data_IF_093242393892
#
_entry.id   IF_093242393892
#
_cell.length_a   1.000
_cell.length_b   1.000
_cell.length_c   1.000
_cell.angle_alpha   90.00
_cell.angle_beta   90.00
_cell.angle_gamma   90.00
#
_symmetry.space_group_name_H-M   'P 1'
#
loop_
_entity.id
_entity.type
_entity.pdbx_description
1 polymer ?
#
# COMPACT_ATOMS: atom_id res chain seq x y z
N UNK A 1 -5.97 6.86 -10.61
CA UNK A 1 -5.41 5.93 -11.00
C UNK A 1 -6.15 4.84 -9.84
N UNK A 2 -5.92 2.98 -10.09
CA UNK A 2 -6.77 2.36 -8.82
C UNK A 2 -6.16 2.52 -7.58
N UNK A 3 -4.63 3.23 -7.18
CA UNK A 3 -4.30 3.59 -5.73
C UNK A 3 -5.15 5.14 -5.08
N UNK A 4 -5.29 5.81 -5.94
CA UNK A 4 -6.24 6.86 -5.36
C UNK A 4 -7.39 6.23 -5.14
N UNK A 5 -8.08 5.60 -5.62
CA UNK A 5 -9.46 4.44 -5.32
C UNK A 5 -9.09 4.04 -3.88
N UNK A 6 -8.33 3.52 -3.69
CA UNK A 6 -7.72 2.94 -2.43
C UNK A 6 -8.20 4.13 -1.36
N UNK A 7 -7.10 5.27 -1.64
CA UNK A 7 -6.83 6.71 -0.51
C UNK A 7 -8.35 7.58 -0.19
N UNK A 8 -9.07 7.03 -1.49
CA UNK A 8 -10.62 7.69 -1.81
C UNK A 8 -11.76 6.80 -0.54
N UNK A 9 -11.81 5.57 -0.69
CA UNK A 9 -12.13 4.52 -0.07
C UNK A 9 -11.49 4.68 1.83
N UNK A 10 -10.04 4.72 1.72
CA UNK A 10 -9.92 4.66 3.31
C UNK A 10 -10.30 5.88 4.05
N UNK A 11 -10.43 7.41 3.46
CA UNK A 11 -11.18 8.48 4.27
C UNK A 11 -12.20 8.32 4.46
N UNK A 12 -13.11 7.43 3.37
CA UNK A 12 -15.03 6.97 3.53
C UNK A 12 -14.85 5.95 4.29
N UNK A 13 -13.77 5.65 5.25
CA UNK A 13 -13.75 4.50 6.53
C UNK A 13 -13.74 3.21 5.60
N UNK A 14 -14.25 3.15 4.69
CA UNK A 14 -14.73 1.58 3.58
C UNK A 14 -13.19 1.04 3.75
N UNK A 15 -12.87 0.23 4.63
CA UNK A 15 -11.27 0.00 5.03
C UNK A 15 -10.91 -1.53 3.91
N UNK A 16 -12.41 -2.24 3.85
CA UNK A 16 -12.09 -3.36 3.23
C UNK A 16 -11.84 -2.99 1.41
N UNK A 17 -12.67 -2.00 1.01
CA UNK A 17 -12.54 -1.39 -0.52
C UNK A 17 -11.14 -0.65 -0.49
N UNK A 18 -10.80 0.13 0.47
CA UNK A 18 -9.43 0.48 0.50
C UNK A 18 -8.58 -0.78 -0.13
N UNK A 19 -8.28 -1.74 0.94
CA UNK A 19 -7.38 -2.76 0.83
C UNK A 19 -7.29 -3.78 -0.31
N UNK A 20 -8.60 -3.81 -1.28
CA UNK A 20 -8.76 -4.41 -1.98
C UNK A 20 -8.38 -3.15 -3.29
N UNK A 21 -8.48 -1.68 -3.18
CA UNK A 21 -7.69 -0.75 -4.47
C UNK A 21 -6.54 -1.04 -4.59
N UNK A 22 -5.57 -0.87 -2.91
CA UNK A 22 -4.31 -0.64 -2.76
C UNK A 22 -3.85 -2.40 -3.53
N UNK A 23 -4.06 -3.50 -3.00
CA UNK A 23 -3.81 -4.72 -3.66
C UNK A 23 -3.90 -5.01 -4.76
N UNK A 24 -5.18 -4.27 -5.52
CA UNK A 24 -4.84 -4.39 -6.89
C UNK A 24 -3.62 -3.51 -7.61
N UNK A 25 -3.71 -2.20 -7.14
CA UNK A 25 -2.94 -1.59 -7.46
C UNK A 25 -1.17 -1.94 -7.32
N UNK A 26 -1.28 -2.38 -6.18
CA UNK A 26 -0.08 -3.25 -5.76
C UNK A 26 0.68 -4.26 -6.92
N UNK A 27 -0.03 -4.72 -6.80
CA UNK A 27 -0.10 -6.22 -8.31
C UNK A 27 0.41 -5.57 -9.60
N UNK A 28 -0.36 -4.48 -9.97
CA UNK A 28 -0.08 -3.58 -11.33
C UNK A 28 1.20 -2.98 -11.59
N UNK A 29 1.32 -2.56 -10.52
CA UNK A 29 2.66 -1.85 -10.28
C UNK A 29 4.10 -2.78 -10.09
N UNK A 30 4.11 -3.17 -8.95
CA UNK A 30 5.33 -4.54 -9.22
C UNK A 30 5.58 -4.91 -10.91
N UNK A 31 4.06 -5.49 -11.46
CA UNK A 31 4.06 -6.27 -12.66
C UNK A 31 4.30 -5.01 -13.87
N UNK A 32 4.51 -3.76 -13.77
CA UNK A 32 4.61 -3.06 -14.49
C UNK A 32 6.12 -1.95 -14.74
N UNK A 33 6.51 -2.06 -13.42
CA UNK A 33 7.73 -1.36 -12.95
C UNK A 33 8.50 -1.40 -12.01
N UNK A 34 8.23 -2.61 -11.12
CA UNK A 34 9.12 -3.58 -10.55
C UNK A 34 8.83 -3.19 -8.94
N UNK A 35 9.48 -3.98 -8.02
CA UNK A 35 8.72 -4.29 -6.90
C UNK A 35 9.72 -3.00 -6.32
N UNK A 36 10.54 -2.41 -6.32
CA UNK A 36 11.31 -1.35 -5.70
C UNK A 36 10.79 0.09 -6.35
N UNK A 37 10.04 0.34 -7.22
CA UNK A 37 9.62 1.75 -8.07
C UNK A 37 8.62 2.18 -6.72
N UNK A 38 8.82 3.44 -6.61
CA UNK A 38 8.19 4.73 -5.96
C UNK A 38 6.84 4.21 -5.97
N UNK A 39 6.10 4.20 -7.27
CA UNK A 39 4.84 4.15 -7.14
C UNK A 39 4.63 2.51 -6.32
N UNK A 40 5.35 1.49 -6.46
CA UNK A 40 4.98 0.85 -5.60
C UNK A 40 5.21 0.72 -4.35
N UNK A 41 6.31 1.19 -4.06
CA UNK A 41 6.61 1.51 -2.54
C UNK A 41 5.57 1.90 -1.53
N UNK A 42 5.38 3.27 -2.36
CA UNK A 42 3.81 3.95 -1.83
C UNK A 42 2.61 3.38 -1.65
N UNK A 43 2.37 1.88 -2.58
CA UNK A 43 1.07 1.18 -2.47
C UNK A 43 1.44 0.63 -0.86
N UNK A 44 2.28 -0.26 -0.89
CA UNK A 44 3.38 -0.62 0.25
C UNK A 44 2.99 0.14 1.58
N UNK A 45 3.52 1.25 1.75
CA UNK A 45 3.16 2.52 2.65
C UNK A 45 2.03 2.47 2.63
N UNK A 46 1.00 2.85 1.42
CA UNK A 46 -0.85 3.00 1.88
C UNK A 46 -1.41 1.62 2.50
N UNK A 47 -0.60 0.57 2.17
CA UNK A 47 -1.54 -0.74 3.07
C UNK A 47 -1.20 -0.91 4.30
N UNK A 48 0.05 0.17 4.76
CA UNK A 48 0.63 -0.06 5.94
C UNK A 48 -0.18 1.45 7.12
N UNK A 49 -0.36 1.72 6.42
CA UNK A 49 -1.56 3.43 6.77
C UNK A 49 -2.61 2.31 7.14
N UNK A 50 -3.03 1.42 6.36
CA UNK A 50 -4.38 1.29 5.92
C UNK A 50 -4.71 -0.18 7.43
N UNK A 51 -4.00 -0.63 7.73
CA UNK A 51 -3.58 -1.72 8.38
C UNK A 51 -3.30 -1.17 9.87
N UNK A 52 -2.44 -0.12 10.14
CA UNK A 52 -2.24 0.41 11.55
C UNK A 52 -3.54 1.07 11.80
N UNK A 53 -4.27 1.42 10.87
CA UNK A 53 -6.02 2.40 11.30
C UNK A 53 -6.79 1.33 11.82
N UNK A 54 -6.95 -0.62 10.81
CA UNK A 54 -8.04 -1.18 11.80
C UNK A 54 -7.23 -1.80 13.06
N UNK A 55 -6.15 -1.54 13.19
CA UNK A 55 -5.08 -2.07 14.26
C UNK A 55 -3.96 -3.71 14.53
N UNK A 56 -4.47 -3.79 13.20
CA UNK A 56 -3.46 -4.51 12.22
C UNK A 56 -2.17 -4.53 12.56
N UNK A 57 -1.56 -4.21 13.65
CA UNK A 57 0.05 -3.62 13.91
C UNK A 57 0.66 -5.10 13.02
N UNK A 58 1.21 -5.69 12.99
CA UNK A 58 1.66 -6.86 12.53
C UNK A 58 2.03 -6.65 11.17
N UNK A 59 1.03 -6.35 10.64
CA UNK A 59 0.86 -6.08 9.15
C UNK A 59 1.14 -4.95 8.71
N UNK A 60 0.70 -4.41 9.30
CA UNK A 60 1.14 -2.28 9.19
C UNK A 60 2.96 -2.60 9.20
N UNK A 61 3.56 -2.88 10.26
CA UNK A 61 4.83 -3.23 10.39
C UNK A 61 5.81 -3.79 9.09
N UNK A 62 4.99 -5.39 8.56
CA UNK A 62 5.39 -5.60 7.43
C UNK A 62 5.65 -5.05 5.95
N UNK A 63 4.73 -4.15 6.00
CA UNK A 63 4.18 -3.14 5.04
C UNK A 63 5.03 -2.19 5.16
N UNK A 64 5.44 -0.90 6.10
CA UNK A 64 6.54 -0.26 6.39
C UNK A 64 7.64 -0.68 6.17
N UNK A 65 8.05 -1.69 7.04
CA UNK A 65 9.10 -2.28 6.76
C UNK A 65 9.86 -2.94 5.12
N UNK A 66 8.97 -3.36 4.82
CA UNK A 66 9.07 -3.42 3.20
C UNK A 66 9.25 -2.13 2.31
N UNK A 67 8.19 -0.61 2.51
CA UNK A 67 8.23 0.16 1.84
C UNK A 67 9.92 1.06 1.91
N UNK A 68 9.99 1.26 3.63
CA UNK A 68 11.58 1.48 4.07
C UNK A 68 12.52 0.60 3.51
N UNK A 69 12.80 -0.76 3.44
CA UNK A 69 14.06 -1.21 2.43
C UNK A 69 14.27 -1.51 0.85
N UNK A 70 12.83 -0.98 0.32
CA UNK A 70 12.80 -0.52 -1.10
C UNK A 70 13.40 1.03 -1.23
N UNK A 71 12.54 2.07 -0.04
CA UNK A 71 13.22 3.28 -0.31
C UNK A 71 14.69 3.46 -0.15
N UNK A 72 15.07 3.01 0.91
CA UNK A 72 16.89 2.66 0.64
C UNK A 72 17.79 2.50 -0.31
N UNK A 73 17.26 1.78 -1.64
CA UNK A 73 17.44 1.29 -2.50
C UNK A 73 17.77 1.64 -3.76
N UNK A 74 16.02 2.51 -3.93
CA UNK A 74 15.94 3.10 -5.23
C UNK A 74 16.32 4.25 -5.65
#
# INVERSE_FOLDING_TARGET
>A
TVNNLGILYRNQGKLDEAEKMYLRALRGYEKALGPDHTSTLDTVNNLGNLYSHQGKLDEAEKMYLRALHGYERA
#
